data_IF_679961741618
#
_entry.id   IF_679961741618
#
_cell.length_a   1.000
_cell.length_b   1.000
_cell.length_c   1.000
_cell.angle_alpha   90.00
_cell.angle_beta   90.00
_cell.angle_gamma   90.00
#
_symmetry.space_group_name_H-M   'P 1'
#
loop_
_entity.id
_entity.type
_entity.pdbx_description
1 polymer ?
#
# COMPACT_ATOMS: atom_id res chain seq x y z
N UNK A 1 2.31 -30.26 5.45
CA UNK A 1 3.41 -30.43 6.38
C UNK A 1 5.03 -30.86 5.20
N UNK A 2 5.94 -29.70 4.72
CA UNK A 2 7.46 -30.09 3.75
C UNK A 2 8.05 -28.97 4.41
N UNK A 3 8.62 -28.25 5.31
CA UNK A 3 9.42 -27.11 5.72
C UNK A 3 10.96 -27.68 6.13
N UNK A 4 11.25 -28.69 5.91
CA UNK A 4 12.70 -28.85 5.76
C UNK A 4 12.83 -29.07 4.62
N UNK A 5 14.67 -28.07 4.07
CA UNK A 5 15.33 -28.11 3.03
C UNK A 5 16.56 -27.86 3.36
N UNK A 6 17.43 -28.92 2.62
CA UNK A 6 18.85 -29.47 3.17
C UNK A 6 19.41 -28.33 1.68
N UNK A 7 20.47 -26.95 2.14
CA UNK A 7 20.84 -26.54 1.83
C UNK A 7 22.48 -26.30 1.61
N UNK A 8 23.57 -26.89 1.02
CA UNK A 8 24.50 -27.08 0.86
C UNK A 8 25.83 -25.65 1.07
N UNK A 9 26.17 -25.12 2.08
CA UNK A 9 27.46 -23.93 1.45
C UNK A 9 29.12 -24.23 2.13
N UNK A 10 29.00 -24.31 1.02
CA UNK A 10 31.38 -24.54 0.65
C UNK A 10 31.57 -24.09 2.47
N UNK A 11 31.23 -22.41 2.73
CA UNK A 11 32.26 -21.81 3.66
C UNK A 11 31.76 -22.13 5.27
N UNK A 12 30.73 -23.16 5.76
CA UNK A 12 30.09 -23.05 7.16
C UNK A 12 30.88 -24.86 7.19
N UNK A 13 30.75 -25.45 5.99
CA UNK A 13 31.41 -26.93 6.06
C UNK A 13 33.04 -27.01 6.01
N UNK A 14 33.58 -25.70 5.42
CA UNK A 14 35.01 -25.56 5.60
C UNK A 14 35.28 -25.51 7.36
N UNK A 15 34.87 -24.19 7.89
CA UNK A 15 34.56 -24.55 9.97
C UNK A 15 34.30 -25.74 9.94
N UNK A 16 33.28 -26.33 10.19
CA UNK A 16 32.46 -27.74 10.44
C UNK A 16 33.81 -28.99 10.37
N UNK A 17 34.99 -28.53 9.08
CA UNK A 17 35.42 -30.11 8.49
C UNK A 17 36.80 -29.47 9.51
N UNK A 18 36.97 -28.52 9.97
CA UNK A 18 38.43 -27.98 10.79
C UNK A 18 37.96 -27.88 11.88
N UNK A 19 36.72 -27.69 12.53
CA UNK A 19 36.62 -27.81 13.73
C UNK A 19 36.16 -29.40 14.53
N UNK A 20 35.55 -30.08 13.44
CA UNK A 20 34.95 -31.86 14.09
C UNK A 20 36.22 -32.21 14.64
N UNK A 21 37.50 -32.50 14.23
CA UNK A 21 38.58 -33.58 14.56
C UNK A 21 39.24 -33.22 15.91
N UNK A 22 39.36 -31.43 16.55
CA UNK A 22 39.34 -31.22 16.97
C UNK A 22 38.21 -31.46 18.22
N UNK A 23 37.18 -31.10 18.43
CA UNK A 23 36.29 -31.35 18.73
C UNK A 23 35.81 -33.18 19.46
N UNK A 24 36.89 -34.22 18.83
CA UNK A 24 36.74 -35.17 19.15
C UNK A 24 37.45 -35.40 19.58
N UNK A 25 38.91 -35.37 19.52
CA UNK A 25 40.01 -35.25 20.07
C UNK A 25 39.71 -34.84 21.59
N UNK A 26 39.15 -33.57 21.79
CA UNK A 26 39.41 -33.13 22.89
C UNK A 26 38.27 -33.94 24.01
N UNK A 27 37.41 -34.55 23.59
CA UNK A 27 36.73 -35.84 24.71
C UNK A 27 36.85 -37.05 24.35
N UNK A 28 38.22 -37.43 23.63
CA UNK A 28 38.70 -38.89 23.37
C UNK A 28 39.44 -39.37 24.89
N UNK A 29 39.18 -40.26 25.55
CA UNK A 29 40.19 -40.41 26.76
C UNK A 29 39.40 -39.90 28.25
N UNK A 30 37.83 -39.35 27.75
CA UNK A 30 37.35 -38.66 29.17
C UNK A 30 35.90 -39.85 29.29
N UNK A 31 35.40 -39.45 30.22
CA UNK A 31 33.93 -40.04 30.56
C UNK A 31 32.77 -39.90 30.01
N UNK A 32 32.79 -38.78 29.13
CA UNK A 32 32.19 -38.10 28.26
C UNK A 32 32.35 -38.18 26.83
N UNK A 33 32.86 -39.44 26.11
CA UNK A 33 33.40 -39.82 24.53
C UNK A 33 32.33 -39.25 23.77
N UNK A 34 31.59 -39.93 24.07
CA UNK A 34 29.76 -39.36 23.13
C UNK A 34 29.83 -38.03 22.87
N UNK A 35 30.14 -37.14 23.82
CA UNK A 35 30.06 -35.97 24.06
C UNK A 35 30.17 -35.36 22.31
N UNK A 36 32.06 -35.50 22.20
CA UNK A 36 32.64 -35.04 20.59
C UNK A 36 31.48 -35.68 19.59
N UNK A 37 31.33 -36.55 19.23
CA UNK A 37 30.76 -36.90 18.02
C UNK A 37 29.07 -36.03 18.28
N UNK A 38 28.14 -36.21 19.61
CA UNK A 38 26.83 -35.34 19.57
C UNK A 38 27.43 -33.89 19.37
N UNK A 39 28.30 -33.64 19.76
CA UNK A 39 28.39 -31.87 19.30
C UNK A 39 28.67 -31.69 17.93
N UNK A 40 29.43 -32.75 17.34
CA UNK A 40 29.66 -32.42 15.76
C UNK A 40 28.24 -32.64 14.86
N UNK A 41 27.38 -33.69 15.22
CA UNK A 41 26.44 -34.02 14.82
C UNK A 41 25.19 -32.79 14.85
N UNK A 42 24.84 -32.36 16.20
CA UNK A 42 24.42 -30.73 16.57
C UNK A 42 25.35 -29.59 15.62
N UNK A 43 26.32 -29.72 15.49
CA UNK A 43 26.70 -28.35 14.19
C UNK A 43 26.44 -28.74 12.79
N UNK A 44 26.44 -29.84 12.65
CA UNK A 44 25.97 -30.57 11.40
C UNK A 44 24.62 -30.19 10.67
N UNK A 45 23.93 -30.57 11.98
CA UNK A 45 22.20 -30.55 11.64
C UNK A 45 21.87 -28.71 11.67
N UNK A 46 22.50 -27.96 12.82
CA UNK A 46 22.55 -26.15 12.87
C UNK A 46 23.17 -25.57 11.56
N UNK A 47 24.22 -26.45 11.08
CA UNK A 47 24.84 -26.01 9.38
C UNK A 47 23.73 -26.03 8.41
N UNK A 48 23.69 -27.09 8.19
CA UNK A 48 22.80 -28.26 7.34
C UNK A 48 21.39 -27.67 7.29
N UNK A 49 20.48 -27.59 8.16
CA UNK A 49 18.66 -27.74 8.33
C UNK A 49 18.85 -25.90 8.32
N UNK A 50 17.92 -25.97 7.04
CA UNK A 50 17.43 -24.30 7.04
C UNK A 50 16.00 -24.77 6.85
N UNK A 51 14.84 -24.16 8.13
CA UNK A 51 13.54 -23.78 8.76
C UNK A 51 13.18 -22.42 7.95
N UNK A 52 12.35 -23.41 7.36
CA UNK A 52 11.20 -22.22 5.87
C UNK A 52 12.05 -20.75 5.12
N UNK A 53 13.36 -21.13 5.06
CA UNK A 53 13.60 -20.22 4.23
C UNK A 53 15.15 -19.78 5.03
N UNK A 54 15.14 -19.75 5.94
CA UNK A 54 16.59 -18.92 7.47
C UNK A 54 17.21 -20.47 8.07
N UNK A 55 18.21 -20.54 7.81
CA UNK A 55 19.34 -21.32 8.62
C UNK A 55 18.92 -21.36 10.09
N UNK A 56 19.12 -22.35 10.98
CA UNK A 56 18.82 -21.89 12.51
C UNK A 56 19.59 -21.25 13.28
N UNK A 57 20.76 -20.59 12.40
CA UNK A 57 21.77 -19.43 13.30
C UNK A 57 21.51 -17.98 12.56
N UNK A 58 20.61 -18.33 11.71
CA UNK A 58 19.85 -16.69 11.08
C UNK A 58 18.74 -16.80 12.03
N UNK A 59 18.23 -17.58 12.55
CA UNK A 59 17.24 -17.85 13.36
C UNK A 59 17.65 -17.58 14.83
N UNK A 60 18.77 -17.85 15.25
CA UNK A 60 18.73 -17.33 16.72
C UNK A 60 19.49 -15.96 16.46
N UNK A 61 19.84 -15.44 15.59
CA UNK A 61 20.59 -14.05 15.40
C UNK A 61 19.04 -13.43 15.13
N UNK A 62 18.35 -13.37 14.45
CA UNK A 62 16.91 -13.06 14.56
C UNK A 62 16.10 -13.23 15.94
N UNK A 63 16.12 -14.13 16.45
CA UNK A 63 15.58 -13.84 17.72
C UNK A 63 16.50 -13.00 18.85
N UNK A 64 17.30 -13.16 18.95
CA UNK A 64 18.34 -12.13 19.46
C UNK A 64 18.13 -10.57 19.39
N UNK A 65 18.28 -10.79 18.24
CA UNK A 65 18.04 -9.11 17.45
C UNK A 65 16.11 -8.54 17.59
N UNK A 66 15.77 -9.77 17.43
CA UNK A 66 14.31 -9.36 17.71
C UNK A 66 14.24 -9.14 19.84
N UNK A 67 14.34 -9.74 19.96
CA UNK A 67 14.09 -9.77 21.46
C UNK A 67 14.79 -8.47 22.15
N UNK A 68 16.09 -7.52 21.68
CA UNK A 68 16.68 -6.65 21.61
C UNK A 68 15.67 -5.60 21.72
N UNK A 69 14.76 -5.47 20.78
CA UNK A 69 13.94 -4.33 19.71
C UNK A 69 12.84 -4.24 19.71
N UNK A 70 12.21 -5.57 20.22
CA UNK A 70 10.63 -5.93 20.44
C UNK A 70 9.62 -4.53 21.26
N UNK A 71 9.86 -4.42 22.38
CA UNK A 71 9.52 -3.09 22.84
C UNK A 71 9.76 -2.20 22.79
N UNK A 72 10.84 -1.50 21.44
CA UNK A 72 10.95 -0.31 21.04
C UNK A 72 10.91 0.48 19.97
N UNK A 73 9.71 1.69 20.08
CA UNK A 73 9.25 1.93 18.83
C UNK A 73 10.44 2.17 17.69
N UNK A 74 10.16 2.31 16.35
CA UNK A 74 11.14 2.26 15.19
C UNK A 74 11.42 3.92 15.58
N UNK A 75 12.75 4.35 15.02
CA UNK A 75 13.35 5.51 15.51
C UNK A 75 12.38 6.62 14.34
N UNK A 76 11.78 7.53 14.86
CA UNK A 76 11.08 8.47 13.97
C UNK A 76 12.30 9.22 12.87
N UNK A 77 11.78 9.46 11.69
CA UNK A 77 12.63 10.04 10.77
C UNK A 77 13.02 11.26 11.41
N UNK A 78 13.92 12.32 10.68
CA UNK A 78 14.02 13.48 11.18
C UNK A 78 12.91 14.65 10.53
N UNK A 79 13.26 15.67 11.40
CA UNK A 79 12.44 16.89 10.61
C UNK A 79 12.66 17.48 9.41
N UNK A 80 11.54 17.04 8.62
CA UNK A 80 11.77 17.52 6.90
C UNK A 80 12.41 19.44 6.80
N UNK A 81 13.47 19.04 5.80
CA UNK A 81 14.52 20.57 5.73
C UNK A 81 13.68 20.42 4.53
N UNK A 82 12.89 21.81 4.31
CA UNK A 82 12.86 22.04 2.55
C UNK A 82 13.93 22.79 1.96
N UNK A 83 15.14 21.88 1.26
CA UNK A 83 15.46 22.80 -0.14
C UNK A 83 15.03 23.78 -1.48
N UNK A 84 15.68 25.05 -1.13
CA UNK A 84 15.80 25.81 -2.54
C UNK A 84 16.24 25.15 -3.92
N UNK A 85 15.10 24.86 -4.84
CA UNK A 85 15.77 24.10 -6.08
C UNK A 85 16.54 25.37 -7.00
N UNK A 86 16.66 24.83 -8.22
CA UNK A 86 17.06 25.99 -9.21
C UNK A 86 15.87 26.22 -9.63
N UNK A 87 15.04 26.24 -10.01
CA UNK A 87 13.70 26.87 -10.54
C UNK A 87 12.73 27.73 -8.97
N UNK A 88 12.78 28.74 -9.33
CA UNK A 88 12.38 29.60 -7.84
C UNK A 88 10.91 28.99 -7.36
N UNK A 89 10.33 28.16 -7.83
CA UNK A 89 8.88 28.16 -7.51
C UNK A 89 8.88 25.98 -6.85
N UNK A 90 9.64 25.13 -7.39
CA UNK A 90 9.74 24.11 -6.42
C UNK A 90 10.67 23.79 -5.64
N UNK A 91 9.87 23.52 -4.31
CA UNK A 91 9.97 23.28 -3.11
C UNK A 91 9.79 21.97 -2.87
N UNK A 92 11.31 21.30 -2.80
CA UNK A 92 11.91 19.30 -2.20
C UNK A 92 12.24 19.55 -0.85
N UNK A 93 10.95 18.65 -0.34
CA UNK A 93 11.46 18.31 1.17
C UNK A 93 12.77 17.47 1.29
N UNK A 94 13.40 17.44 2.38
CA UNK A 94 14.29 16.14 2.38
C UNK A 94 14.38 16.17 3.91
N UNK A 95 14.35 14.69 4.28
CA UNK A 95 14.56 14.51 5.48
C UNK A 95 15.80 12.98 5.75
N UNK A 96 16.28 12.50 6.53
CA UNK A 96 16.99 11.61 6.92
C UNK A 96 16.11 10.17 7.32
N UNK A 97 16.03 9.48 7.13
CA UNK A 97 15.36 8.43 7.08
C UNK A 97 16.70 6.87 7.16
N UNK A 98 16.95 6.82 8.67
CA UNK A 98 17.50 5.64 8.75
C UNK A 98 19.29 6.16 8.39
N UNK A 99 19.78 5.78 7.52
CA UNK A 99 21.07 5.85 6.80
C UNK A 99 20.66 6.51 5.60
N UNK A 100 19.24 6.91 5.22
CA UNK A 100 19.47 7.63 3.62
C UNK A 100 19.03 8.93 3.81
N UNK A 101 19.07 9.86 2.97
CA UNK A 101 18.58 11.16 2.82
C UNK A 101 17.57 10.74 1.63
N UNK A 102 16.22 11.13 2.01
CA UNK A 102 14.95 10.91 1.34
C UNK A 102 14.44 11.82 0.50
N UNK A 103 14.05 12.38 -0.36
CA UNK A 103 12.81 12.67 -0.88
C UNK A 103 11.60 11.95 -1.37
N UNK A 104 10.37 13.07 -1.38
CA UNK A 104 9.21 12.78 -1.76
C UNK A 104 8.56 12.93 -3.02
N UNK A 105 7.77 12.76 -4.04
CA UNK A 105 7.22 12.49 -5.18
C UNK A 105 6.12 11.93 -5.33
N UNK A 106 4.76 12.90 -5.51
CA UNK A 106 3.42 12.64 -4.77
C UNK A 106 3.09 12.08 -6.46
N UNK A 107 2.01 11.61 -6.51
CA UNK A 107 1.86 11.10 -7.75
C UNK A 107 0.07 11.35 -7.57
N UNK A 108 -0.20 12.44 -8.67
CA UNK A 108 -1.40 12.94 -8.47
C UNK A 108 -2.21 12.07 -9.58
N UNK A 109 -3.29 11.44 -9.40
CA UNK A 109 -4.33 10.43 -9.89
C UNK A 109 -4.97 11.32 -11.28
N UNK A 110 -5.26 11.03 -11.99
CA UNK A 110 -6.41 11.97 -13.29
C UNK A 110 -7.69 11.50 -12.58
N UNK A 111 -8.67 12.37 -12.40
CA UNK A 111 -10.23 12.50 -12.00
C UNK A 111 -10.45 12.08 -13.04
N UNK A 112 -11.94 10.88 -12.40
CA UNK A 112 -12.66 9.80 -12.98
C UNK A 112 -11.79 8.99 -14.20
N UNK A 113 -10.88 8.70 -13.70
CA UNK A 113 -10.52 7.33 -14.20
C UNK A 113 -11.12 5.96 -13.77
N UNK A 114 -11.85 5.70 -14.84
CA UNK A 114 -12.11 4.25 -14.31
C UNK A 114 -11.60 2.56 -14.25
N UNK A 115 -11.92 2.32 -13.29
CA UNK A 115 -11.09 0.86 -13.24
C UNK A 115 -12.06 0.24 -12.92
N UNK A 116 -11.56 -0.89 -14.27
CA UNK A 116 -12.69 -1.95 -14.86
C UNK A 116 -11.86 -3.31 -14.22
N UNK A 117 -12.75 -4.45 -13.54
CA UNK A 117 -11.79 -5.90 -12.92
C UNK A 117 -12.46 -6.60 -14.31
N UNK A 118 -11.22 -7.35 -15.14
CA UNK A 118 -11.21 -8.52 -15.88
C UNK A 118 -10.35 -9.88 -14.89
N UNK A 119 -11.21 -10.83 -15.07
CA UNK A 119 -10.28 -11.66 -14.52
C UNK A 119 -9.70 -11.92 -13.63
N UNK A 120 -10.13 -10.83 -12.55
CA UNK A 120 -9.35 -10.77 -11.41
C UNK A 120 -8.29 -9.49 -11.17
N UNK A 121 -8.19 -9.03 -12.20
CA UNK A 121 -6.97 -7.92 -12.29
C UNK A 121 -7.58 -6.45 -12.81
N UNK A 122 -7.10 -5.48 -11.72
CA UNK A 122 -7.37 -4.00 -11.95
C UNK A 122 -6.93 -3.38 -13.47
N UNK A 123 -8.22 -3.25 -14.53
CA UNK A 123 -7.52 -2.36 -15.70
C UNK A 123 -7.52 -0.84 -15.63
N UNK A 124 -6.77 0.13 -15.10
CA UNK A 124 -6.99 1.54 -15.62
C UNK A 124 -5.94 1.72 -16.16
N UNK A 125 -6.40 3.31 -16.63
CA UNK A 125 -5.68 3.78 -17.57
C UNK A 125 -4.17 4.51 -16.95
N UNK A 126 -4.48 5.16 -15.80
CA UNK A 126 -3.46 5.69 -14.67
C UNK A 126 -2.72 5.00 -13.54
N UNK A 127 -1.28 4.87 -14.08
CA UNK A 127 -0.55 3.97 -13.56
C UNK A 127 0.86 4.07 -14.13
N UNK A 128 1.56 3.83 -12.85
CA UNK A 128 3.60 4.69 -13.15
C UNK A 128 3.97 3.08 -13.42
N UNK A 129 4.67 2.67 -14.80
CA UNK A 129 5.57 1.43 -15.00
C UNK A 129 6.66 1.43 -14.24
N UNK A 130 7.10 0.74 -13.22
CA UNK A 130 8.77 0.33 -12.51
C UNK A 130 9.82 0.69 -13.35
N UNK A 131 9.57 -0.17 -14.63
CA UNK A 131 10.15 0.18 -16.12
C UNK A 131 10.57 1.76 -16.34
N UNK A 132 9.61 2.26 -16.52
CA UNK A 132 10.05 3.77 -17.19
C UNK A 132 10.64 4.23 -15.54
N UNK A 133 10.36 4.46 -14.35
CA UNK A 133 10.75 4.86 -13.62
C UNK A 133 12.63 4.06 -13.31
N UNK A 134 12.91 3.19 -13.48
CA UNK A 134 14.21 2.55 -13.91
C UNK A 134 15.08 3.49 -15.00
N UNK A 135 14.03 3.43 -15.92
CA UNK A 135 14.53 4.14 -16.95
C UNK A 135 15.53 5.21 -16.53
N UNK A 136 14.11 5.99 -16.02
CA UNK A 136 14.28 7.09 -15.44
C UNK A 136 15.81 7.49 -14.60
N UNK A 137 15.81 6.82 -13.27
CA UNK A 137 17.15 6.66 -13.11
C UNK A 137 18.07 6.58 -13.45
N UNK A 138 18.11 5.19 -14.35
CA UNK A 138 19.48 5.17 -14.99
C UNK A 138 20.12 5.97 -16.03
N UNK A 139 19.49 6.79 -16.55
CA UNK A 139 19.53 8.38 -17.26
C UNK A 139 19.91 9.75 -16.96
N UNK A 140 19.01 9.45 -15.15
CA UNK A 140 19.28 10.90 -14.35
C UNK A 140 20.27 11.17 -13.25
N UNK A 141 19.88 9.27 -12.42
CA UNK A 141 20.98 9.17 -11.33
C UNK A 141 20.54 7.86 -10.91
N UNK A 142 21.88 7.12 -11.54
CA UNK A 142 21.95 5.22 -11.22
C UNK A 142 22.41 5.14 -10.23
N UNK A 143 22.49 6.27 -9.46
CA UNK A 143 23.49 6.14 -7.96
C UNK A 143 22.47 5.91 -6.96
N UNK A 144 21.26 6.09 -7.44
CA UNK A 144 20.14 6.65 -6.80
C UNK A 144 18.94 5.19 -6.21
N UNK A 145 18.04 4.65 -5.27
CA UNK A 145 17.61 3.84 -5.72
C UNK A 145 16.03 5.07 -5.21
N UNK A 146 14.82 4.16 -5.54
CA UNK A 146 13.16 4.93 -5.42
C UNK A 146 12.46 3.55 -4.69
N UNK A 147 11.85 3.51 -3.95
CA UNK A 147 10.90 3.16 -3.73
C UNK A 147 9.08 3.98 -3.98
N UNK A 148 8.71 3.23 -4.94
CA UNK A 148 6.98 3.11 -5.05
C UNK A 148 6.31 3.23 -4.02
N UNK A 149 5.95 3.77 -3.15
CA UNK A 149 4.44 3.30 -2.45
C UNK A 149 3.43 3.29 -2.46
N UNK A 150 2.09 3.29 -2.08
CA UNK A 150 0.87 3.42 -2.21
C UNK A 150 0.55 2.76 -0.63
N UNK A 151 -0.41 3.56 -0.34
CA UNK A 151 -1.12 3.65 1.05
C UNK A 151 -2.68 3.80 0.40
N UNK A 152 -3.66 2.95 1.41
CA UNK A 152 -5.20 2.75 1.18
C UNK A 152 -5.61 2.02 2.14
N UNK A 153 -7.04 1.59 1.37
CA UNK A 153 -8.07 0.51 1.87
C UNK A 153 -8.78 0.25 0.79
N UNK A 154 -9.52 -1.02 0.84
CA UNK A 154 -10.70 -1.61 -0.05
C UNK A 154 -12.18 -1.01 0.38
N UNK A 155 -12.26 -0.77 1.36
CA UNK A 155 -13.28 -0.65 2.28
C UNK A 155 -13.10 0.31 3.68
N UNK A 156 -13.90 1.50 3.57
CA UNK A 156 -13.55 2.67 4.55
C UNK A 156 -14.00 1.98 5.58
N UNK A 157 -13.86 2.95 6.77
CA UNK A 157 -14.37 2.72 7.98
C UNK A 157 -15.75 3.84 8.57
N UNK A 158 -16.21 4.08 7.53
CA UNK A 158 -16.98 5.34 7.86
C UNK A 158 -18.61 4.58 7.61
N UNK A 159 -19.20 3.81 7.40
CA UNK A 159 -20.01 3.08 7.59
C UNK A 159 -20.32 2.88 8.74
N UNK A 160 -21.88 1.98 8.85
CA UNK A 160 -22.32 0.81 9.78
C UNK A 160 -21.25 -0.29 9.21
N UNK A 161 -20.84 -1.16 10.06
CA UNK A 161 -20.42 -2.34 9.99
C UNK A 161 -21.16 -3.48 9.13
N UNK A 162 -22.37 -2.73 9.25
CA UNK A 162 -23.77 -3.97 8.83
C UNK A 162 -23.34 -3.84 6.92
N UNK A 163 -23.06 -2.18 6.59
CA UNK A 163 -23.28 -1.96 5.29
C UNK A 163 -21.74 -1.66 4.44
N UNK A 164 -21.20 -1.95 5.56
CA UNK A 164 -19.41 -1.87 5.38
C UNK A 164 -19.70 -3.91 4.79
N UNK A 165 -19.60 -4.84 5.30
CA UNK A 165 -19.78 -6.21 5.06
C UNK A 165 -20.81 -6.38 4.07
N UNK A 166 -21.87 -5.38 3.95
CA UNK A 166 -22.72 -5.56 2.20
C UNK A 166 -21.85 -5.23 1.25
N UNK A 167 -20.76 -4.47 1.45
CA UNK A 167 -19.98 -3.85 0.34
C UNK A 167 -18.71 -4.63 -0.26
N UNK A 168 -18.18 -5.05 1.20
CA UNK A 168 -16.85 -6.13 1.01
C UNK A 168 -17.52 -7.49 0.34
N UNK A 169 -18.53 -8.24 0.32
CA UNK A 169 -19.21 -9.31 -0.26
C UNK A 169 -19.39 -8.89 -1.42
N UNK A 170 -19.85 -8.15 -1.61
CA UNK A 170 -20.15 -7.05 -3.22
C UNK A 170 -19.21 -7.28 -3.91
N UNK A 171 -18.12 -6.51 -3.34
CA UNK A 171 -16.73 -6.76 -3.97
C UNK A 171 -15.69 -7.69 -4.05
N UNK A 172 -15.96 -8.61 -3.37
CA UNK A 172 -15.43 -9.98 -2.90
C UNK A 172 -13.70 -9.84 -3.33
N UNK A 173 -13.15 -10.18 -3.76
CA UNK A 173 -11.84 -9.99 -4.19
C UNK A 173 -11.27 -9.29 -5.14
N UNK A 174 -11.77 -8.17 -5.75
CA UNK A 174 -11.97 -7.23 -6.86
C UNK A 174 -10.58 -6.35 -6.21
N UNK A 175 -9.23 -6.13 -6.82
CA UNK A 175 -8.05 -5.51 -6.71
C UNK A 175 -8.26 -4.14 -6.83
N UNK A 176 -9.43 -3.57 -6.44
CA UNK A 176 -10.34 -2.28 -6.20
C UNK A 176 -10.80 -1.92 -5.33
N UNK A 177 -8.92 -0.98 -4.64
CA UNK A 177 -9.27 -0.16 -3.47
C UNK A 177 -10.28 1.36 -3.73
N UNK A 178 -11.04 1.26 -2.95
CA UNK A 178 -11.92 2.47 -2.68
C UNK A 178 -11.01 3.72 -2.28
N UNK A 179 -10.03 3.55 -1.69
CA UNK A 179 -8.82 5.01 -1.31
C UNK A 179 -7.69 4.46 -1.73
N UNK A 180 -6.97 5.61 -2.07
CA UNK A 180 -5.44 4.55 -2.25
C UNK A 180 -4.63 5.92 -3.06
N UNK A 181 -3.66 5.94 -2.31
CA UNK A 181 -2.56 7.08 -2.66
C UNK A 181 -1.13 6.63 -3.48
N UNK A 182 -0.13 6.95 -3.44
CA UNK A 182 0.77 6.93 -4.22
C UNK A 182 1.90 8.25 -4.46
N UNK A 183 3.03 7.65 -3.67
CA UNK A 183 4.23 8.26 -4.08
C UNK A 183 5.40 7.81 -4.43
N UNK A 184 6.71 8.16 -4.65
CA UNK A 184 7.61 8.01 -4.86
C UNK A 184 8.91 8.35 -4.15
N UNK A 185 9.34 7.77 -3.30
CA UNK A 185 10.28 8.28 -2.17
C UNK A 185 12.09 7.89 -3.17
N UNK A 186 12.80 8.86 -3.88
CA UNK A 186 14.17 9.07 -3.66
C UNK A 186 14.92 9.05 -3.09
N UNK A 187 15.87 7.89 -2.71
CA UNK A 187 17.39 7.06 -1.42
C UNK A 187 18.30 7.61 -1.64
N UNK A 188 19.03 8.48 -1.11
CA UNK A 188 20.38 8.38 -1.32
C UNK A 188 21.23 8.14 -0.30
N UNK A 189 22.18 7.17 -0.48
CA UNK A 189 22.83 6.06 0.29
C UNK A 189 24.46 7.57 0.13
N UNK A 190 24.88 8.09 1.24
CA UNK A 190 25.67 8.90 1.38
C UNK A 190 27.67 8.35 0.63
N UNK A 191 27.63 7.22 1.03
CA UNK A 191 28.38 5.89 0.58
C UNK A 191 28.43 5.98 -1.17
N UNK A 192 27.50 5.90 -1.76
CA UNK A 192 27.06 5.30 -3.37
C UNK A 192 27.08 7.11 -3.68
N UNK A 193 26.46 7.59 -3.32
CA UNK A 193 25.95 9.03 -3.94
C UNK A 193 27.12 10.13 -3.80
N UNK A 194 28.40 9.85 -3.30
CA UNK A 194 29.46 10.55 -2.66
C UNK A 194 30.36 11.61 -4.22
N UNK A 195 30.40 11.09 -4.83
CA UNK A 195 31.12 11.34 -6.26
C UNK A 195 29.79 12.41 -7.04
N UNK A 196 28.68 11.91 -7.21
CA UNK A 196 27.69 12.81 -7.69
C UNK A 196 27.27 14.08 -6.59
N UNK A 197 27.28 13.52 -5.30
CA UNK A 197 27.54 14.84 -4.04
C UNK A 197 28.31 15.80 -4.40
N UNK A 198 29.41 15.68 -4.27
CA UNK A 198 30.81 15.83 -4.42
C UNK A 198 30.63 17.05 -5.99
N UNK A 199 30.06 16.52 -6.45
CA UNK A 199 30.34 17.96 -8.01
C UNK A 199 29.58 18.84 -7.53
N UNK A 200 28.30 19.13 -6.51
CA UNK A 200 27.20 20.18 -6.18
C UNK A 200 27.85 20.87 -5.13
N UNK A 201 28.49 19.96 -3.88
CA UNK A 201 28.89 21.07 -2.55
C UNK A 201 29.19 20.22 -1.79
N UNK A 202 29.47 20.31 -0.99
CA UNK A 202 30.70 19.53 0.27
C UNK A 202 29.81 18.93 1.05
N UNK A 203 30.29 17.79 1.66
CA UNK A 203 29.12 17.33 2.86
C UNK A 203 27.69 16.86 2.29
N UNK A 204 26.64 17.61 3.69
CA UNK A 204 25.59 17.17 3.75
C UNK A 204 24.74 18.03 2.51
N UNK A 205 25.32 19.27 2.41
CA UNK A 205 24.83 19.88 1.48
C UNK A 205 24.80 19.81 0.17
N UNK A 206 25.68 18.74 -0.65
CA UNK A 206 25.99 18.17 -1.56
C UNK A 206 25.24 17.11 -2.04
N UNK A 207 25.26 16.53 -0.85
CA UNK A 207 23.73 15.32 -0.65
C UNK A 207 22.44 15.46 -1.25
N UNK A 208 21.94 16.72 -0.60
CA UNK A 208 20.40 17.42 -0.67
C UNK A 208 20.62 17.92 -1.73
N UNK A 209 22.02 19.01 -2.65
CA UNK A 209 21.54 19.36 -3.99
C UNK A 209 21.27 18.81 -5.01
N UNK A 210 21.87 17.45 -4.82
CA UNK A 210 22.06 15.72 -5.56
C UNK A 210 21.12 15.28 -5.41
N UNK A 211 20.39 15.30 -4.35
CA UNK A 211 18.94 14.76 -4.35
C UNK A 211 17.86 15.65 -4.87
N UNK A 212 17.99 16.56 -4.06
CA UNK A 212 16.50 17.56 -4.91
C UNK A 212 16.78 17.95 -6.12
N UNK A 213 17.99 18.16 -7.16
CA UNK A 213 18.06 18.14 -8.26
C UNK A 213 17.80 17.05 -9.03
N UNK A 214 17.94 15.61 -8.54
CA UNK A 214 17.31 14.18 -8.87
C UNK A 214 15.56 14.09 -9.08
N UNK A 215 15.30 14.38 -8.01
CA UNK A 215 13.94 14.04 -7.51
C UNK A 215 13.02 15.04 -8.96
N UNK A 216 13.73 16.69 -9.16
CA UNK A 216 12.73 17.60 -9.79
C UNK A 216 13.18 16.72 -11.16
N UNK A 217 13.97 16.37 -11.85
CA UNK A 217 14.27 15.65 -13.00
C UNK A 217 13.34 14.00 -13.14
N UNK A 218 13.47 13.43 -11.81
CA UNK A 218 12.41 12.30 -12.15
C UNK A 218 11.02 12.69 -12.42
N UNK A 219 10.53 13.65 -11.32
CA UNK A 219 9.23 14.37 -11.36
C UNK A 219 8.68 15.12 -13.50
N UNK A 220 9.95 15.63 -13.84
CA UNK A 220 9.66 16.03 -14.91
C UNK A 220 9.79 15.25 -16.15
N UNK A 221 10.44 14.44 -15.85
CA UNK A 221 10.50 12.91 -16.87
C UNK A 221 9.27 12.09 -16.76
N UNK A 222 9.23 11.50 -15.79
CA UNK A 222 7.14 11.12 -15.27
C UNK A 222 6.12 11.88 -15.87
N UNK A 223 6.47 13.19 -15.68
CA UNK A 223 4.87 14.05 -16.35
C UNK A 223 5.05 14.43 -17.87
N UNK A 224 6.71 14.26 -18.27
CA UNK A 224 6.51 14.09 -19.88
C UNK A 224 6.55 12.95 -20.50
N UNK A 225 6.09 11.95 -19.37
CA UNK A 225 5.75 10.62 -20.06
C UNK A 225 4.30 10.31 -19.28
N UNK A 226 3.53 11.51 -19.19
CA UNK A 226 2.25 11.33 -18.65
C UNK A 226 1.87 11.12 -17.29
N UNK A 227 2.44 10.39 -16.51
CA UNK A 227 2.07 10.38 -14.90
C UNK A 227 2.46 11.79 -14.28
N UNK A 228 1.08 12.12 -14.04
CA UNK A 228 1.21 13.51 -13.18
C UNK A 228 1.82 13.12 -11.58
N UNK A 229 3.13 13.98 -11.92
CA UNK A 229 4.18 14.02 -10.69
C UNK A 229 4.61 15.27 -9.80
N UNK A 230 4.53 14.81 -8.68
CA UNK A 230 4.70 16.73 -7.88
C UNK A 230 5.53 16.40 -6.89
N UNK A 231 6.59 17.06 -7.20
CA UNK A 231 7.85 17.20 -5.94
C UNK A 231 6.92 17.61 -4.69
N UNK A 232 7.15 16.91 -3.95
CA UNK A 232 6.58 17.16 -2.43
C UNK A 232 7.16 18.33 -1.65
N UNK A 233 6.39 18.90 -0.85
CA UNK A 233 6.42 20.13 0.14
C UNK A 233 6.66 19.47 1.28
N UNK A 234 6.35 18.28 1.90
CA UNK A 234 6.46 18.19 3.23
C UNK A 234 6.13 16.24 3.00
N UNK A 235 6.22 15.79 4.08
CA UNK A 235 6.24 14.23 4.23
C UNK A 235 4.70 13.76 4.97
N UNK A 236 4.11 14.96 5.30
CA UNK A 236 2.58 14.99 6.43
C UNK A 236 1.73 14.04 5.56
N UNK A 237 1.25 13.96 4.25
CA UNK A 237 0.53 13.23 3.77
C UNK A 237 1.21 11.37 3.78
N UNK A 238 2.18 11.32 2.85
CA UNK A 238 3.14 10.40 3.35
C UNK A 238 2.86 9.50 4.61
N UNK A 239 3.26 10.15 5.74
CA UNK A 239 3.62 9.47 6.88
C UNK A 239 1.96 9.03 7.35
N UNK A 240 1.20 10.30 7.28
CA UNK A 240 -0.75 9.97 7.61
C UNK A 240 -0.84 8.84 7.25
N UNK A 241 -0.64 8.66 5.34
CA UNK A 241 -1.00 7.33 4.95
C UNK A 241 -0.34 6.21 5.10
N UNK A 242 0.71 6.24 5.82
CA UNK A 242 1.78 5.32 6.19
C UNK A 242 1.60 4.95 7.18
N UNK A 243 1.12 5.90 8.19
CA UNK A 243 1.10 5.77 9.95
C UNK A 243 0.86 4.35 9.98
N UNK A 244 1.41 3.42 10.87
CA UNK A 244 0.88 2.54 11.84
C UNK A 244 0.74 2.21 13.22
N UNK A 245 -0.09 1.94 13.98
CA UNK A 245 -0.07 2.12 15.01
C UNK A 245 1.12 1.14 15.90
N UNK A 246 1.54 1.39 16.39
CA UNK A 246 2.69 0.76 17.27
C UNK A 246 2.87 0.76 18.50
N UNK A 247 2.52 -0.73 19.23
CA UNK A 247 2.96 -1.39 20.75
C UNK A 247 4.37 -1.90 21.18
N UNK A 248 4.28 -2.65 20.19
CA UNK A 248 5.25 -4.10 20.55
C UNK A 248 5.04 -4.64 18.98
N UNK A 249 6.25 -5.01 18.77
CA UNK A 249 6.82 -5.86 17.42
C UNK A 249 6.94 -7.61 18.40
N UNK A 250 5.63 -8.43 17.96
CA UNK A 250 5.69 -9.98 17.31
C UNK A 250 6.43 -10.48 16.73
N UNK A 251 6.57 -12.06 16.45
CA UNK A 251 8.05 -12.38 15.90
C UNK A 251 6.85 -12.71 14.16
N UNK A 252 5.85 -12.60 14.44
CA UNK A 252 5.28 -12.40 13.05
C UNK A 252 4.17 -11.13 12.66
N UNK A 253 3.94 -10.11 13.50
CA UNK A 253 3.32 -9.19 13.48
C UNK A 253 3.24 -8.34 14.53
N UNK A 254 2.94 -6.92 14.06
CA UNK A 254 3.15 -5.65 14.61
C UNK A 254 1.94 -4.97 15.34
N UNK A 255 1.79 -5.16 17.03
CA UNK A 255 0.57 -4.80 17.48
C UNK A 255 0.10 -3.84 17.74
N UNK A 256 -0.41 -2.47 17.16
CA UNK A 256 -1.08 -1.61 17.82
C UNK A 256 -2.18 -1.43 18.38
N UNK A 257 -2.62 -0.02 18.86
CA UNK A 257 -3.76 0.04 19.42
C UNK A 257 -5.12 -0.47 18.93
N UNK A 258 -5.62 -1.85 19.31
CA UNK A 258 -6.88 -2.40 18.90
C UNK A 258 -6.60 -2.81 17.08
N UNK A 259 -5.54 -2.73 16.68
CA UNK A 259 -5.00 -3.51 15.50
C UNK A 259 -4.15 -4.58 15.34
N UNK A 260 -3.73 -5.17 13.74
CA UNK A 260 -2.28 -5.80 13.97
C UNK A 260 -2.15 -5.33 12.51
N UNK A 261 -0.60 -4.83 12.25
CA UNK A 261 -0.45 -4.96 10.89
C UNK A 261 0.65 -5.93 10.66
N UNK A 262 0.83 -6.74 9.75
CA UNK A 262 1.72 -7.82 9.10
C UNK A 262 2.37 -7.81 7.92
N UNK A 263 3.57 -8.07 8.09
CA UNK A 263 4.46 -7.51 6.30
C UNK A 263 4.30 -9.09 5.90
N UNK A 264 4.30 -8.84 4.48
CA UNK A 264 4.44 -10.00 3.70
C UNK A 264 4.97 -10.09 2.76
N UNK A 265 5.66 -10.61 1.64
CA UNK A 265 6.00 -10.93 0.77
C UNK A 265 4.78 -11.48 -0.31
N UNK A 266 4.53 -11.40 -1.54
CA UNK A 266 3.70 -12.00 -2.40
C UNK A 266 3.97 -11.23 -3.91
N UNK A 267 4.48 -12.39 -4.38
CA UNK A 267 4.59 -11.99 -6.31
C UNK A 267 3.18 -11.86 -6.30
N UNK A 268 3.64 -11.13 -8.03
CA UNK A 268 2.18 -11.47 -8.22
C UNK A 268 1.40 -9.64 -8.72
N UNK A 269 2.09 -8.53 -7.90
CA UNK A 269 1.57 -7.30 -8.33
C UNK A 269 0.62 -6.78 -7.49
N UNK A 270 0.24 -5.48 -7.81
CA UNK A 270 -0.86 -4.81 -7.19
C UNK A 270 -2.48 -5.92 -6.98
N UNK A 271 -2.31 -6.45 -8.35
CA UNK A 271 -3.64 -7.37 -8.12
C UNK A 271 -3.51 -8.16 -6.85
N UNK A 272 -2.69 -8.53 -6.66
CA UNK A 272 -2.18 -9.95 -5.63
C UNK A 272 -2.35 -9.08 -4.61
N UNK A 273 -2.08 -8.18 -4.38
CA UNK A 273 -1.92 -6.83 -2.98
C UNK A 273 -3.14 -6.49 -2.63
N UNK A 274 -3.87 -5.71 -2.93
CA UNK A 274 -5.30 -5.25 -3.14
C UNK A 274 -6.18 -6.32 -3.41
N UNK A 275 -6.18 -7.57 -3.85
CA UNK A 275 -7.17 -8.26 -3.33
C UNK A 275 -7.49 -8.96 -2.13
N UNK A 276 -6.00 -8.94 -1.31
CA UNK A 276 -6.15 -9.00 0.16
C UNK A 276 -7.21 -8.55 1.17
N UNK A 277 -8.01 -9.11 1.95
CA UNK A 277 -8.86 -8.27 2.63
C UNK A 277 -8.11 -7.63 4.16
N UNK A 278 -8.21 -6.07 4.35
CA UNK A 278 -7.16 -5.90 5.21
C UNK A 278 -7.85 -4.47 5.64
N UNK A 279 -7.92 -3.72 6.63
CA UNK A 279 -8.79 -2.57 6.86
C UNK A 279 -7.91 -1.33 6.60
N UNK A 280 -6.29 -1.75 6.28
CA UNK A 280 -5.08 -0.85 5.69
C UNK A 280 -4.05 -1.54 4.75
N UNK A 281 -3.81 -1.07 3.59
CA UNK A 281 -2.81 -1.98 2.66
C UNK A 281 -1.59 -0.70 2.61
N UNK A 282 0.07 -1.11 2.89
CA UNK A 282 0.80 -0.59 1.94
C UNK A 282 1.47 -1.29 1.17
N UNK A 283 1.80 -0.97 0.31
CA UNK A 283 2.58 -1.47 -0.85
C UNK A 283 4.02 -0.86 -0.94
N UNK A 284 5.39 -1.51 -0.77
CA UNK A 284 6.41 -0.68 -0.99
C UNK A 284 7.13 -1.41 -2.41
N UNK A 285 7.68 -0.68 -3.96
CA UNK A 285 8.52 -1.64 -4.56
C UNK A 285 9.80 -0.81 -4.72
N UNK A 286 10.77 -1.30 -4.36
CA UNK A 286 12.01 -0.70 -4.68
C UNK A 286 12.13 -1.06 -6.01
N UNK A 287 12.70 0.44 -6.79
CA UNK A 287 13.84 -0.11 -7.84
C UNK A 287 15.17 0.84 -7.74
N UNK A 288 15.77 0.03 -8.22
CA UNK A 288 17.52 0.18 -8.47
C UNK A 288 17.57 0.22 -9.37
N UNK A 289 18.22 0.84 -10.13
CA UNK A 289 19.07 0.28 -11.79
C UNK A 289 19.51 -0.83 -12.09
N UNK A 290 19.42 -1.71 -13.06
CA UNK A 290 20.26 -2.71 -13.23
C UNK A 290 19.98 -3.67 -12.39
N UNK A 291 18.75 -3.89 -11.23
CA UNK A 291 18.55 -4.83 -10.23
C UNK A 291 17.22 -5.21 -10.44
N UNK A 292 16.74 -6.66 -10.83
CA UNK A 292 15.36 -6.69 -10.43
C UNK A 292 14.62 -5.97 -9.05
N UNK A 293 13.42 -5.47 -9.47
CA UNK A 293 12.56 -4.44 -8.46
C UNK A 293 12.26 -5.82 -7.15
N UNK A 294 12.25 -5.10 -6.04
CA UNK A 294 12.01 -5.70 -4.80
C UNK A 294 10.56 -5.25 -4.14
N UNK A 295 9.90 -6.13 -3.49
CA UNK A 295 8.51 -6.03 -2.59
C UNK A 295 8.58 -6.16 -1.26
N UNK A 296 7.09 -5.60 -0.87
CA UNK A 296 6.83 -5.75 0.57
C UNK A 296 5.28 -5.12 0.49
N UNK A 297 4.44 -6.00 1.03
CA UNK A 297 3.53 -5.44 1.58
C UNK A 297 2.95 -5.73 3.12
N UNK A 298 2.61 -4.73 3.33
CA UNK A 298 1.72 -4.25 5.04
C UNK A 298 0.32 -4.50 5.00
N UNK A 299 -0.15 -5.80 5.57
CA UNK A 299 -1.96 -5.43 5.49
C UNK A 299 -1.93 -5.05 7.19
N UNK A 300 -2.59 -4.16 7.30
CA UNK A 300 -3.20 -3.52 8.74
C UNK A 300 -5.10 -4.27 8.96
N UNK A 301 -5.51 -5.05 10.03
CA UNK A 301 -6.71 -5.47 9.80
C UNK A 301 -6.72 -5.48 11.63
N UNK A 302 -7.87 -4.96 12.12
CA UNK A 302 -8.78 -5.06 13.37
C UNK A 302 -8.61 -6.41 14.49
N UNK A 303 -8.66 -7.25 13.28
CA UNK A 303 -9.02 -8.76 13.77
C UNK A 303 -7.33 -9.36 13.78
N UNK A 304 -7.19 -10.40 14.29
CA UNK A 304 -5.61 -11.49 13.85
C UNK A 304 -5.53 -11.80 12.51
N UNK A 305 -5.50 -11.59 11.81
CA UNK A 305 -5.33 -11.94 10.01
C UNK A 305 -5.21 -12.80 10.15
N UNK A 306 -5.42 -13.94 9.18
CA UNK A 306 -5.38 -15.07 8.67
C UNK A 306 -4.46 -14.92 7.34
N UNK A 307 -3.59 -15.93 6.84
CA UNK A 307 -2.40 -15.23 6.18
C UNK A 307 -3.68 -15.85 4.65
N UNK A 308 -3.06 -14.82 3.94
CA UNK A 308 -3.88 -14.25 2.66
C UNK A 308 -3.47 -15.48 1.45
N UNK A 309 -3.78 -15.85 0.61
CA UNK A 309 -4.07 -17.02 -0.46
C UNK A 309 -2.33 -16.50 -1.32
N UNK A 310 -1.26 -17.00 -1.42
CA UNK A 310 0.06 -16.53 -2.35
C UNK A 310 0.49 -15.83 -1.08
N UNK A 311 0.34 -15.25 0.09
CA UNK A 311 1.25 -13.96 1.07
C UNK A 311 2.07 -15.42 1.95
N UNK A 312 3.50 -14.83 1.61
CA UNK A 312 4.74 -15.29 2.87
C UNK A 312 4.83 -14.04 3.45
N UNK A 313 4.56 -14.48 5.05
CA UNK A 313 4.87 -13.95 6.06
C UNK A 313 6.17 -13.56 6.46
N UNK A 314 7.00 -12.32 6.59
CA UNK A 314 7.94 -11.89 6.93
C UNK A 314 8.30 -12.14 8.46
N UNK A 315 8.35 -13.11 8.79
CA UNK A 315 8.73 -13.69 10.30
C UNK A 315 10.03 -13.23 10.80
N UNK A 316 9.89 -12.36 11.77
CA UNK A 316 10.98 -11.90 12.27
C UNK A 316 11.61 -10.63 11.76
N UNK A 317 11.52 -10.16 10.87
CA UNK A 317 11.82 -8.97 10.46
C UNK A 317 10.81 -7.79 9.75
N UNK A 318 9.44 -8.06 10.79
CA UNK A 318 8.22 -6.93 10.41
C UNK A 318 8.83 -5.71 10.58
N UNK A 319 9.13 -5.10 11.26
CA UNK A 319 9.93 -3.95 11.46
C UNK A 319 10.83 -3.39 10.46
N UNK A 320 11.43 -4.08 9.85
CA UNK A 320 12.91 -4.24 8.75
C UNK A 320 11.55 -3.85 7.46
N UNK A 321 10.24 -5.04 7.09
CA UNK A 321 9.53 -4.55 6.68
C UNK A 321 9.02 -3.27 6.57
N UNK A 322 8.19 -2.53 7.96
CA UNK A 322 7.95 -1.94 7.98
C UNK A 322 8.47 -0.32 7.37
N UNK A 323 9.89 -0.46 7.42
CA UNK A 323 11.08 0.36 6.70
C UNK A 323 11.38 -0.19 5.69
N UNK A 324 11.13 -0.75 4.93
CA UNK A 324 11.34 -1.07 3.50
C UNK A 324 13.08 -1.52 3.16
N UNK A 325 13.51 -1.88 4.61
CA UNK A 325 14.77 -2.75 4.56
C UNK A 325 15.11 -4.33 4.10
N UNK A 326 13.55 -5.39 4.42
CA UNK A 326 13.17 -6.53 3.96
C UNK A 326 12.42 -6.43 2.65
N UNK A 327 13.09 -6.06 1.49
CA UNK A 327 12.01 -6.44 0.66
C UNK A 327 12.71 -7.97 -0.29
N UNK A 328 11.99 -8.20 -0.93
CA UNK A 328 11.50 -9.49 -1.90
C UNK A 328 11.89 -9.53 -3.45
N UNK A 329 12.76 -9.97 -4.15
CA UNK A 329 12.70 -9.76 -5.50
C UNK A 329 11.42 -10.34 -6.00
N UNK A 330 10.92 -9.01 -6.98
CA UNK A 330 9.85 -9.28 -7.73
C UNK A 330 10.20 -8.96 -9.34
N UNK A 331 9.14 -8.72 -9.80
CA UNK A 331 8.85 -8.31 -11.35
C UNK A 331 8.28 -6.99 -11.75
N UNK A 332 8.76 -6.47 -12.78
CA UNK A 332 8.42 -5.30 -13.12
C UNK A 332 7.11 -5.05 -13.18
N UNK A 333 6.42 -4.40 -13.28
CA UNK A 333 4.84 -3.90 -12.98
C UNK A 333 4.15 -2.59 -13.07
N UNK A 334 2.88 -2.94 -13.54
CA UNK A 334 2.29 -1.02 -13.67
C UNK A 334 1.75 -1.37 -12.42
N UNK A 335 1.68 -0.11 -11.84
CA UNK A 335 1.04 0.48 -10.33
C UNK A 335 0.27 1.20 -10.66
N UNK A 336 -1.51 1.31 -10.18
CA UNK A 336 -2.30 2.16 -10.36
C UNK A 336 -1.65 3.53 -9.71
N UNK A 337 -1.89 4.62 -10.04
CA UNK A 337 -1.52 5.76 -8.77
C UNK A 337 -2.71 6.01 -7.98
N UNK A 338 -3.83 6.43 -8.27
CA UNK A 338 -5.23 6.79 -7.24
C UNK A 338 -6.09 5.63 -7.18
N UNK A 339 -6.98 5.97 -6.72
CA UNK A 339 -8.00 5.10 -5.99
C UNK A 339 -8.69 4.26 -7.54
N UNK A 340 -9.48 3.19 -7.22
CA UNK A 340 -10.61 2.58 -7.78
C UNK A 340 -11.67 3.00 -8.10
N UNK A 341 -11.93 3.45 -6.26
CA UNK A 341 -13.51 4.24 -6.00
C UNK A 341 -14.29 3.69 -5.67
N UNK A 342 -15.31 4.27 -6.03
CA UNK A 342 -17.08 3.48 -5.43
C UNK A 342 -17.38 2.50 -7.08
N UNK A 343 -17.19 1.15 -6.49
CA UNK A 343 -18.49 0.29 -7.68
C UNK A 343 -19.93 1.33 -8.01
N UNK A 344 -19.39 1.41 -9.23
CA UNK A 344 -20.83 2.05 -9.94
C UNK A 344 -21.65 1.11 -10.89
N UNK A 345 -21.19 -0.15 -11.18
CA UNK A 345 -21.41 -0.76 -11.99
C UNK A 345 -21.07 -1.87 -12.93
N UNK A 346 -21.27 -2.45 -14.09
CA UNK A 346 -20.69 -3.47 -14.73
C UNK A 346 -20.67 -3.21 -16.29
N UNK A 347 -19.65 -3.51 -17.25
CA UNK A 347 -19.85 -3.66 -18.26
C UNK A 347 -20.67 -3.98 -19.11
N UNK A 348 -21.07 -4.27 -20.46
CA UNK A 348 -22.32 -5.45 -21.29
C UNK A 348 -21.63 -6.49 -21.07
N UNK A 349 -20.12 -7.05 -20.94
CA UNK A 349 -19.73 -8.15 -20.54
C UNK A 349 -20.03 -8.71 -19.12
N UNK A 350 -20.41 -7.73 -18.48
CA UNK A 350 -20.34 -8.09 -17.04
C UNK A 350 -18.79 -8.23 -16.00
N UNK A 351 -18.25 -6.96 -16.64
CA UNK A 351 -16.80 -7.03 -15.84
C UNK A 351 -17.48 -5.72 -14.97
N UNK A 352 -17.35 -5.50 -13.50
CA UNK A 352 -16.98 -4.26 -12.15
C UNK A 352 -16.31 -3.05 -12.56
N UNK A 353 -16.84 -2.29 -12.49
CA UNK A 353 -17.01 -1.09 -13.12
C UNK A 353 -16.63 -0.11 -11.84
N UNK A 354 -15.59 0.42 -11.67
CA UNK A 354 -15.69 1.54 -10.50
C UNK A 354 -14.65 2.62 -10.98
N UNK A 355 -14.98 3.38 -10.06
CA UNK A 355 -14.83 5.29 -10.76
C UNK A 355 -14.52 6.15 -8.92
N UNK A 356 -13.43 6.76 -9.21
CA UNK A 356 -12.63 7.38 -7.91
C UNK A 356 -13.41 8.76 -7.98
N UNK A 357 -14.01 9.19 -6.75
CA UNK A 357 -14.95 10.62 -6.39
C UNK A 357 -13.89 11.83 -5.48
N UNK A 358 -13.26 10.91 -4.95
CA UNK A 358 -12.24 11.80 -4.14
C UNK A 358 -11.00 12.31 -4.46
N UNK A 359 -11.14 12.81 -5.78
CA UNK A 359 -9.93 13.75 -6.29
C UNK A 359 -10.14 15.28 -6.43
N UNK A 360 -11.53 15.44 -6.99
CA UNK A 360 -11.95 16.55 -7.25
C UNK A 360 -13.51 16.90 -6.75
N UNK A 361 -13.80 17.91 -6.37
CA UNK A 361 -15.17 18.44 -6.27
C UNK A 361 -16.07 18.67 -7.42
N UNK A 362 -17.28 17.25 -6.77
CA UNK A 362 -18.07 17.29 -8.06
C UNK A 362 -19.92 17.16 -7.53
N UNK A 363 -20.61 17.94 -8.67
CA UNK A 363 -22.05 17.24 -8.08
C UNK A 363 -22.50 16.73 -8.78
N UNK A 364 -23.28 15.64 -8.22
CA UNK A 364 -23.33 14.11 -8.96
C UNK A 364 -25.26 14.09 -9.09
N UNK A 365 -25.50 14.05 -10.43
CA UNK A 365 -27.00 13.52 -10.55
C UNK A 365 -26.83 12.17 -10.44
N UNK A 366 -28.21 11.89 -9.26
CA UNK A 366 -27.97 10.35 -8.93
C UNK A 366 -29.62 10.14 -9.92
N UNK A 367 -29.81 9.52 -11.02
CA UNK A 367 -31.43 9.38 -11.77
C UNK A 367 -32.58 9.09 -11.06
N UNK A 368 -32.19 7.85 -10.03
CA UNK A 368 -33.47 7.72 -9.36
C UNK A 368 -33.24 6.69 -7.99
N UNK A 369 -34.28 6.80 -7.27
CA UNK A 369 -33.82 6.30 -5.80
C UNK A 369 -33.07 4.94 -5.84
N UNK A 370 -32.94 4.28 -6.85
CA UNK A 370 -32.08 3.00 -6.38
C UNK A 370 -30.38 3.42 -6.62
N UNK A 371 -30.34 4.14 -7.70
CA UNK A 371 -29.39 4.85 -7.97
C UNK A 371 -28.90 5.54 -6.89
N UNK A 372 -29.79 6.24 -5.85
CA UNK A 372 -29.07 7.65 -4.90
C UNK A 372 -29.30 6.43 -3.21
N UNK A 373 -29.84 5.46 -3.02
CA UNK A 373 -29.56 4.23 -2.27
C UNK A 373 -28.06 3.88 -2.88
N UNK A 374 -28.11 3.10 -3.74
CA UNK A 374 -26.66 2.52 -3.85
C UNK A 374 -25.63 3.69 -3.99
N UNK A 375 -25.79 4.71 -4.65
CA UNK A 375 -24.66 5.37 -4.42
C UNK A 375 -24.01 5.79 -2.80
N UNK A 376 -25.08 6.24 -2.51
CA UNK A 376 -24.95 6.41 -0.58
C UNK A 376 -24.31 5.67 -0.39
N UNK A 377 -24.58 4.38 0.09
CA UNK A 377 -24.55 3.02 0.98
C UNK A 377 -22.69 2.69 0.53
N UNK A 378 -22.75 2.63 -1.19
CA UNK A 378 -21.28 2.30 -1.20
C UNK A 378 -20.39 3.23 -1.07
N UNK A 379 -20.39 4.50 -1.18
CA UNK A 379 -19.60 5.73 -0.98
C UNK A 379 -19.46 5.65 0.50
N UNK A 380 -20.30 5.66 1.36
CA UNK A 380 -20.06 5.30 2.66
C UNK A 380 -19.42 4.07 3.63
N UNK A 381 -19.59 2.54 2.67
CA UNK A 381 -18.50 1.73 2.56
C UNK A 381 -17.11 1.90 2.15
N UNK A 382 -16.85 2.89 1.16
CA UNK A 382 -15.56 3.22 0.54
C UNK A 382 -15.30 4.21 1.31
N UNK A 383 -15.30 4.45 2.73
CA UNK A 383 -14.84 5.41 3.60
C UNK A 383 -15.34 6.86 3.15
N UNK A 384 -16.29 7.43 2.18
CA UNK A 384 -17.03 9.04 2.35
C UNK A 384 -17.67 8.97 3.37
N UNK A 385 -17.97 9.93 4.27
CA UNK A 385 -18.42 10.63 5.59
C UNK A 385 -19.53 10.94 5.03
N UNK A 386 -20.50 10.43 4.40
CA UNK A 386 -22.01 10.51 4.39
C UNK A 386 -23.15 11.80 4.87
N UNK A 387 -23.37 12.39 4.55
CA UNK A 387 -24.26 13.60 5.21
C UNK A 387 -25.43 13.75 4.40
N UNK A 388 -26.46 12.96 4.69
CA UNK A 388 -28.26 13.60 4.27
C UNK A 388 -29.14 14.35 4.76
N UNK A 389 -29.91 14.23 3.74
CA UNK A 389 -31.38 15.55 4.53
C UNK A 389 -31.82 14.95 5.41
N UNK A 390 -32.32 15.52 6.34
CA UNK A 390 -33.64 15.06 7.47
C UNK A 390 -34.67 14.41 7.42
N UNK A 391 -34.97 14.15 6.56
CA UNK A 391 -35.72 13.18 5.75
C UNK A 391 -34.97 12.07 5.37
N UNK A 392 -34.34 12.05 5.17
CA UNK A 392 -33.48 10.36 4.95
C UNK A 392 -32.99 10.18 6.20
N UNK A 393 -33.62 10.63 7.21
CA UNK A 393 -32.86 9.79 9.08
C UNK A 393 -32.48 8.59 8.91
N UNK A 394 -33.45 7.53 8.67
CA UNK A 394 -33.65 6.25 8.83
C UNK A 394 -32.64 5.60 8.10
N UNK A 395 -32.80 5.72 6.66
CA UNK A 395 -31.76 5.31 5.91
C UNK A 395 -30.19 5.57 6.31
N UNK A 396 -29.89 6.91 6.61
CA UNK A 396 -28.37 7.48 7.15
C UNK A 396 -28.10 6.03 8.46
N UNK A 397 -28.91 6.33 9.38
CA UNK A 397 -28.86 5.33 10.25
C UNK A 397 -27.94 4.06 9.81
N UNK A 398 -28.98 3.58 8.82
CA UNK A 398 -28.94 2.37 8.59
C UNK A 398 -27.03 1.93 7.74
N UNK A 399 -26.89 3.06 7.00
CA UNK A 399 -25.47 2.96 6.57
C UNK A 399 -24.36 3.94 7.28
N UNK A 400 -24.59 4.51 8.44
CA UNK A 400 -23.84 4.90 9.30
C UNK A 400 -23.70 6.19 8.85
N UNK A 401 -24.96 7.17 8.25
CA UNK A 401 -24.45 8.67 7.63
C UNK A 401 -24.82 9.15 8.37
N UNK A 402 -24.65 10.77 8.29
CA UNK A 402 -24.99 11.87 9.15
C UNK A 402 -26.29 12.50 8.75
N UNK A 403 -27.06 13.38 9.37
CA UNK A 403 -28.24 14.23 9.02
C UNK A 403 -27.54 15.37 8.99
N UNK A 404 -27.84 16.07 8.42
CA UNK A 404 -27.15 17.44 8.03
C UNK A 404 -28.10 18.62 6.86
N UNK A 405 -27.84 19.87 6.57
CA UNK A 405 -28.73 20.55 5.94
C UNK A 405 -28.49 20.94 4.43
N UNK A 406 -26.81 20.29 4.29
CA UNK A 406 -26.24 19.66 2.42
C UNK A 406 -25.97 18.80 3.09
N UNK A 407 -26.23 17.87 1.96
CA UNK A 407 -26.52 16.54 1.23
C UNK A 407 -25.14 16.44 0.55
N UNK A 408 -24.51 15.42 1.36
CA UNK A 408 -23.08 15.48 0.52
C UNK A 408 -22.27 14.12 0.52
N UNK A 409 -20.91 13.76 0.05
CA UNK A 409 -20.18 12.79 0.74
C UNK A 409 -19.06 13.43 0.32
N UNK A 410 -17.98 13.66 2.12
CA UNK A 410 -17.18 14.23 2.07
C UNK A 410 -15.76 12.78 2.19
N UNK A 411 -15.52 12.53 0.62
CA UNK A 411 -13.86 12.58 1.10
C UNK A 411 -12.47 13.14 1.65
N UNK A 412 -11.39 12.27 1.73
CA UNK A 412 -10.35 12.55 2.27
C UNK A 412 -10.07 13.77 1.58
N UNK A 413 -10.04 14.47 0.50
CA UNK A 413 -9.07 15.40 -0.40
C UNK A 413 -10.22 15.96 -1.30
N UNK A 414 -11.56 15.47 -1.39
CA UNK A 414 -12.36 16.04 -2.28
C UNK A 414 -14.74 15.85 -1.96
N UNK A 415 -15.38 17.19 -2.47
CA UNK A 415 -16.66 17.07 -1.71
C UNK A 415 -17.57 16.04 -2.88
N UNK A 416 -18.24 15.16 -3.02
CA UNK A 416 -19.25 14.95 -3.67
C UNK A 416 -20.41 15.41 -3.46
N UNK A 417 -21.30 16.36 -4.05
CA UNK A 417 -22.30 17.32 -3.57
C UNK A 417 -23.76 16.06 -4.49
N UNK A 418 -24.45 15.57 -3.69
CA UNK A 418 -25.72 15.04 -3.56
C UNK A 418 -26.75 15.53 -4.74
N UNK A 419 -26.41 17.00 -4.67
CA UNK A 419 -27.62 18.38 -5.17
C UNK A 419 -26.65 19.11 -5.85
N UNK A 420 -26.95 19.75 -7.43
CA UNK A 420 -26.71 20.54 -8.47
C UNK A 420 -25.83 21.95 -6.94
N UNK A 421 -24.96 21.97 -7.62
CA UNK A 421 -23.56 23.06 -6.63
C UNK A 421 -22.97 24.30 -8.05
N UNK A 422 -23.11 25.18 -7.73
CA UNK A 422 -22.20 26.11 -8.89
C UNK A 422 -20.37 25.83 -8.70
N UNK A 423 -20.34 26.03 -10.05
CA UNK A 423 -18.66 26.41 -10.04
C UNK A 423 -17.79 24.51 -9.70
N UNK A 424 -18.75 23.94 -9.44
CA UNK A 424 -18.31 22.45 -9.73
C UNK A 424 -18.85 21.49 -10.80
N UNK A 425 -18.12 20.38 -10.97
CA UNK A 425 -17.75 19.44 -12.41
C UNK A 425 -19.11 18.47 -12.44
N UNK A 426 -19.81 18.10 -13.26
CA UNK A 426 -21.04 17.16 -12.87
C UNK A 426 -20.79 16.10 -13.64
N UNK A 427 -21.25 15.36 -12.52
CA UNK A 427 -21.49 13.82 -12.84
C UNK A 427 -22.75 13.29 -13.20
N UNK A 428 -22.86 12.65 -13.94
CA UNK A 428 -24.42 11.68 -14.10
C UNK A 428 -24.77 10.56 -13.73
N UNK A 429 -24.88 10.00 -13.48
CA UNK A 429 -25.14 8.31 -12.79
C UNK A 429 -26.40 8.19 -12.62
N UNK A 430 -27.00 7.08 -13.70
CA UNK A 430 -27.64 6.61 -13.66
C UNK A 430 -27.75 4.66 -14.01
N UNK A 431 -28.85 3.54 -13.69
CA UNK A 431 -28.94 2.21 -13.98
C UNK A 431 -27.84 2.07 -15.50
N UNK A 432 -27.93 3.05 -16.51
CA UNK A 432 -27.31 2.02 -17.61
C UNK A 432 -26.24 3.62 -18.22
N UNK A 433 -25.96 3.76 -17.67
CA UNK A 433 -24.88 4.95 -17.29
C UNK A 433 -24.10 5.72 -16.53
N UNK A 434 -22.79 6.15 -16.97
CA UNK A 434 -22.44 7.14 -16.27
C UNK A 434 -21.84 8.26 -16.90
N UNK A 435 -21.88 9.52 -16.97
CA UNK A 435 -21.25 10.91 -17.52
C UNK A 435 -20.25 11.46 -16.69
N UNK A 436 -19.52 11.26 -17.01
CA UNK A 436 -18.54 12.65 -16.59
C UNK A 436 -17.71 13.67 -16.93
N UNK A 437 -16.73 14.88 -16.47
CA UNK A 437 -16.45 15.63 -17.84
C UNK A 437 -15.15 15.22 -18.37
N UNK A 438 -14.81 13.78 -17.86
CA UNK A 438 -13.76 13.17 -18.76
C UNK A 438 -14.21 12.24 -19.61
N UNK A 439 -15.08 11.67 -19.23
CA UNK A 439 -15.75 10.83 -20.34
C UNK A 439 -17.30 11.01 -20.73
N UNK A 440 -18.07 11.45 -21.17
CA UNK A 440 -18.89 11.88 -21.79
C UNK A 440 -20.46 11.13 -21.34
N UNK A 441 -20.14 10.20 -22.00
CA UNK A 441 -20.59 8.93 -21.85
C UNK A 441 -19.95 7.32 -21.54
N UNK A 442 -20.34 6.80 -20.28
CA UNK A 442 -19.41 5.53 -20.34
C UNK A 442 -20.89 4.75 -20.08
N UNK A 443 -21.28 3.67 -20.72
CA UNK A 443 -22.67 2.53 -20.75
C UNK A 443 -21.97 1.61 -19.32
N UNK A 444 -23.02 1.15 -18.28
CA UNK A 444 -22.65 0.91 -17.63
C UNK A 444 -24.11 -0.57 -17.57
N UNK A 445 -23.95 -1.37 -16.64
CA UNK A 445 -25.17 -2.34 -15.70
C UNK A 445 -25.05 -2.06 -14.47
N UNK A 446 -26.25 -1.73 -14.11
CA UNK A 446 -26.38 -1.74 -12.83
C UNK A 446 -26.02 -3.11 -12.11
N UNK A 447 -25.23 -3.28 -11.04
CA UNK A 447 -25.28 -4.45 -10.36
C UNK A 447 -25.79 -4.26 -8.54
N UNK A 448 -26.48 -5.27 -8.19
CA UNK A 448 -27.65 -4.69 -7.25
C UNK A 448 -27.19 -6.08 -6.24
N UNK A 449 -26.95 -5.38 -5.08
CA UNK A 449 -27.12 -7.12 -4.42
C UNK A 449 -28.41 -7.30 -3.26
N UNK A 450 -28.98 -7.90 -3.28
CA UNK A 450 -30.46 -8.64 -2.99
C UNK A 450 -30.45 -7.66 -1.34
N UNK A 451 -29.09 -7.66 -0.54
CA UNK A 451 -29.21 -7.17 1.05
C UNK A 451 -29.48 -5.48 0.50
N UNK A 452 -28.92 -5.02 -0.46
CA UNK A 452 -29.32 -3.23 -0.76
C UNK A 452 -30.68 -3.25 -0.97
N UNK A 453 -31.25 -3.79 -1.48
CA UNK A 453 -32.81 -3.34 -1.76
C UNK A 453 -33.56 -3.39 -0.33
N UNK A 454 -33.10 -3.98 0.86
CA UNK A 454 -33.98 -3.61 2.18
C UNK A 454 -33.79 -1.61 2.53
N UNK A 455 -32.44 -1.24 1.67
CA UNK A 455 -32.21 0.34 2.08
C UNK A 455 -33.42 1.20 1.51
N UNK A 456 -33.66 0.75 0.57
CA UNK A 456 -35.24 1.50 -0.49
C UNK A 456 -36.47 1.56 0.40
N UNK A 457 -36.76 0.18 1.46
CA UNK A 457 -37.25 0.64 2.72
C UNK A 457 -37.41 1.65 3.16
N UNK A 458 -36.30 2.12 3.63
CA UNK A 458 -35.92 3.18 4.63
C UNK A 458 -36.25 4.07 4.08
N UNK A 459 -36.43 4.29 2.77
CA UNK A 459 -36.66 5.79 2.12
C UNK A 459 -38.28 6.29 2.50
N UNK A 460 -37.95 7.85 2.58
CA UNK A 460 -39.75 8.44 2.53
C UNK A 460 -40.70 7.49 1.31
N UNK A 461 -41.67 7.38 2.11
CA UNK A 461 -42.79 6.86 0.74
C UNK A 461 -42.46 5.84 0.47
N UNK A 462 -41.89 4.77 0.25
CA UNK A 462 -41.66 3.28 0.14
C UNK A 462 -42.68 2.53 0.48
N UNK A 463 -43.68 3.11 1.28
CA UNK A 463 -44.95 2.40 2.14
C UNK A 463 -46.25 2.76 1.41
N UNK A 464 -45.85 3.92 0.34
CA UNK A 464 -47.05 4.37 -0.25
C UNK A 464 -47.88 3.85 -1.69
N UNK A 465 -46.98 3.08 -2.03
CA UNK A 465 -47.71 1.50 -3.42
C UNK A 465 -48.36 0.82 -3.45
N UNK A 466 -49.69 0.59 -2.22
CA UNK A 466 -50.45 -0.17 -1.82
C UNK A 466 -51.54 0.29 -0.98
N UNK A 467 -52.12 1.30 -1.87
CA UNK A 467 -54.00 1.67 -1.02
C UNK A 467 -54.76 2.04 -2.34
#
# INVERSE_FOLDING_TARGET
MTSLRLRFTSGHALWLAALAPLCILLFLGTRYEWAGPTLVGVGVVLALVTFRGRRLTGWLAATLAWLARHRRPPKAPSEPVVGATVKPADHVAVRWQNEFLVSVIELIPRPFTPTVIVDGRAHTDDVVDTRLLERLLSVHCADLEADIVSAGYRVGRTASAEAASVYEQLIGSDPAPAYRRTWIMLRADPQRTRRSAQRRDAGVAGLARYLVASTTRIADGLASSGVDAVCGRSFDDFDHATEISFERERWSRIQGRGNFTAGYTAPGGPDVWWSAPADHTITRIRVVPGEAPQSTVLLTTSAKAKRPRGFSRVSGGQRAALQGQHLVADRHCQVPIGSAGVLVGQTASGYPVYLPFDDVDVSINLGDAETFVRFAARAAAAGGTVTLGPQFREFAELIGAHTGPETKVAWPTATTYLAPRPGTDRVTLRHNVIATPRHRQLPIRAVTAPEETRYLQALPGAGRTAS
#
